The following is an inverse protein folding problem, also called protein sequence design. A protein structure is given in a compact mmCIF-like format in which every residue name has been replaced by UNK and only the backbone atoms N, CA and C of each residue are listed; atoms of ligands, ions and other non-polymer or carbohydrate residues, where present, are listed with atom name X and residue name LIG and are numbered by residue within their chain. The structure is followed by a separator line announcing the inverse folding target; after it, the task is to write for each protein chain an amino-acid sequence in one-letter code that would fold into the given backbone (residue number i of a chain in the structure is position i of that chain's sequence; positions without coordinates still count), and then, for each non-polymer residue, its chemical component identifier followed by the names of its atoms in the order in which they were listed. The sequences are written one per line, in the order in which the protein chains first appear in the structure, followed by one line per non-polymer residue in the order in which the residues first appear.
data_IF_711985239764
#
_entry.id   IF_711985239764
#
_cell.length_a   1.000
_cell.length_b   1.000
_cell.length_c   1.000
_cell.angle_alpha   90.00
_cell.angle_beta   90.00
_cell.angle_gamma   90.00
#
_symmetry.space_group_name_H-M   'P 1'
#
loop_
_entity.id
_entity.type
_entity.pdbx_description
1 polymer ?
#
# COMPACT_ATOMS: atom_id res chain seq x y z
N UNK A 1 -40.06 6.43 30.99
CA UNK A 1 -39.42 6.47 29.88
C UNK A 1 -38.42 7.75 29.05
N UNK A 2 -38.05 8.44 29.57
CA UNK A 2 -37.00 9.62 29.40
C UNK A 2 -35.43 9.27 29.36
N UNK A 3 -34.66 8.19 29.92
CA UNK A 3 -33.55 6.93 29.36
C UNK A 3 -32.99 7.36 28.23
N UNK A 4 -33.99 6.69 27.40
CA UNK A 4 -33.61 5.97 26.20
C UNK A 4 -33.70 6.93 24.99
N UNK A 5 -34.22 8.07 24.94
CA UNK A 5 -34.05 8.89 23.98
C UNK A 5 -32.59 9.36 24.20
N UNK A 6 -32.59 9.48 25.26
CA UNK A 6 -30.72 10.24 25.46
C UNK A 6 -29.62 9.04 24.52
N UNK A 7 -29.97 8.27 24.90
CA UNK A 7 -28.86 7.13 23.92
C UNK A 7 -28.82 7.08 22.91
N UNK A 8 -29.88 7.55 22.53
CA UNK A 8 -30.43 7.63 20.56
C UNK A 8 -29.43 9.01 19.95
N UNK A 9 -29.75 9.53 20.78
CA UNK A 9 -28.93 11.14 20.50
C UNK A 9 -27.55 11.61 20.73
N UNK A 10 -26.97 10.33 21.51
CA UNK A 10 -25.85 10.31 21.64
C UNK A 10 -24.44 9.13 20.65
N UNK A 11 -25.72 8.13 19.91
CA UNK A 11 -25.16 7.22 18.91
C UNK A 11 -25.76 8.49 17.68
N UNK A 12 -26.51 8.95 17.07
CA UNK A 12 -26.58 10.27 16.49
C UNK A 12 -25.77 11.06 16.07
N UNK A 13 -25.19 12.06 17.18
CA UNK A 13 -24.35 12.67 17.44
C UNK A 13 -22.75 11.95 16.87
N UNK A 14 -22.26 10.78 16.88
CA UNK A 14 -21.21 10.51 16.89
C UNK A 14 -20.78 9.97 15.75
N UNK A 15 -22.06 9.77 14.73
CA UNK A 15 -22.24 9.59 12.97
C UNK A 15 -22.24 10.43 12.45
N UNK A 16 -22.49 11.52 12.87
CA UNK A 16 -22.27 12.86 12.24
C UNK A 16 -20.87 13.54 12.75
N UNK A 17 -20.34 13.38 13.39
CA UNK A 17 -18.88 13.40 13.59
C UNK A 17 -17.84 13.04 12.56
N UNK A 18 -18.15 11.52 12.49
CA UNK A 18 -17.42 10.64 11.98
C UNK A 18 -17.50 11.02 10.49
N UNK A 19 -18.85 11.40 9.83
CA UNK A 19 -19.00 11.82 8.26
C UNK A 19 -18.37 13.34 8.09
N UNK A 20 -18.42 13.84 9.14
CA UNK A 20 -17.39 15.19 8.82
C UNK A 20 -15.92 15.02 9.02
N UNK A 21 -15.54 14.45 9.79
CA UNK A 21 -14.41 14.17 9.80
C UNK A 21 -13.76 13.27 8.63
N UNK A 22 -14.35 12.35 7.77
CA UNK A 22 -14.01 12.18 6.43
C UNK A 22 -13.96 13.22 5.65
N UNK A 23 -14.89 14.29 5.25
CA UNK A 23 -14.75 15.08 4.73
C UNK A 23 -13.68 15.88 4.03
N UNK A 24 -13.29 16.22 5.60
CA UNK A 24 -11.88 17.20 5.53
C UNK A 24 -10.62 16.01 5.66
N UNK A 25 -10.51 14.80 5.25
CA UNK A 25 -9.53 13.83 5.00
C UNK A 25 -9.47 14.08 3.50
N UNK A 26 -10.51 14.35 2.61
CA UNK A 26 -10.51 13.97 1.40
C UNK A 26 -10.04 15.28 0.81
N UNK A 27 -10.85 16.52 1.31
CA UNK A 27 -10.06 17.82 1.43
C UNK A 27 -8.56 18.03 1.49
N UNK A 28 -8.25 17.41 1.88
CA UNK A 28 -6.46 17.95 2.37
C UNK A 28 -5.95 16.80 0.88
N UNK A 29 -6.22 15.75 0.40
CA UNK A 29 -5.51 15.22 -0.55
C UNK A 29 -5.69 16.02 -1.75
N UNK A 30 -6.95 16.95 -2.25
CA UNK A 30 -7.25 17.48 -3.38
C UNK A 30 -5.47 18.80 -3.74
N UNK A 31 -5.41 19.46 -2.93
CA UNK A 31 -4.44 20.38 -2.49
C UNK A 31 -3.01 20.06 -3.35
N UNK A 32 -2.41 18.88 -3.73
CA UNK A 32 -1.15 18.56 -3.89
C UNK A 32 -1.01 18.39 -5.57
N UNK A 33 -2.00 18.41 -6.31
CA UNK A 33 -2.13 18.20 -7.59
C UNK A 33 -1.92 19.24 -9.05
N UNK A 34 -1.74 20.24 -8.57
CA UNK A 34 -1.51 21.77 -9.34
C UNK A 34 -0.18 22.35 -8.97
N UNK A 35 0.77 21.96 -9.48
CA UNK A 35 1.96 22.81 -9.43
C UNK A 35 2.74 21.92 -10.47
N UNK A 36 2.31 21.78 -11.78
CA UNK A 36 3.26 21.86 -12.81
C UNK A 36 3.29 22.17 -14.37
N UNK A 37 3.21 24.05 -14.06
CA UNK A 37 3.25 24.27 -15.23
C UNK A 37 2.59 25.41 -15.31
N UNK A 38 3.96 26.39 -15.22
CA UNK A 38 4.37 27.63 -15.74
C UNK A 38 5.64 27.57 -15.29
N UNK A 39 6.21 28.17 -16.91
CA UNK A 39 7.69 28.72 -17.13
C UNK A 39 8.13 29.92 -16.78
N UNK A 40 9.40 30.02 -16.68
CA UNK A 40 10.55 31.58 -16.82
C UNK A 40 11.69 31.18 -16.87
N UNK A 41 12.53 32.11 -17.98
CA UNK A 41 14.00 32.12 -18.18
C UNK A 41 14.47 32.99 -17.08
N UNK A 42 15.73 32.65 -16.57
CA UNK A 42 16.81 33.60 -16.57
C UNK A 42 16.60 33.71 -15.18
N UNK A 43 17.87 33.40 -14.09
CA UNK A 43 18.81 34.68 -13.83
C UNK A 43 19.93 33.66 -13.31
N UNK A 44 20.91 34.50 -13.25
CA UNK A 44 22.40 34.52 -12.93
C UNK A 44 22.43 34.81 -11.71
N UNK A 45 22.73 33.66 -10.23
CA UNK A 45 23.06 34.48 -9.49
C UNK A 45 24.06 33.57 -8.88
N UNK A 46 25.33 34.02 -8.59
CA UNK A 46 26.47 33.41 -8.11
C UNK A 46 26.29 34.01 -6.53
N UNK A 47 26.66 32.54 -5.82
CA UNK A 47 26.72 33.03 -3.93
C UNK A 47 28.11 33.50 -3.72
N UNK A 48 28.04 34.59 -3.28
CA UNK A 48 29.00 35.35 -2.47
C UNK A 48 29.71 34.34 -1.28
N UNK A 49 31.48 34.29 -1.61
CA UNK A 49 32.50 33.68 -0.25
C UNK A 49 32.07 34.30 0.80
N UNK A 50 31.97 33.20 2.04
CA UNK A 50 32.03 33.57 3.37
C UNK A 50 32.61 32.55 4.08
N UNK A 51 34.01 32.56 4.81
CA UNK A 51 34.62 32.11 5.76
C UNK A 51 35.47 30.26 5.16
N UNK A 52 36.26 30.67 5.98
CA UNK A 52 37.20 30.83 7.03
C UNK A 52 38.28 30.28 6.61
N UNK A 53 40.02 31.20 6.57
CA UNK A 53 41.21 31.28 6.83
C UNK A 53 41.85 30.62 8.28
N UNK A 54 42.03 29.45 7.99
CA UNK A 54 42.81 28.79 8.90
C UNK A 54 44.25 29.22 8.14
N UNK A 55 45.46 29.10 9.25
CA UNK A 55 46.71 29.29 8.79
C UNK A 55 47.54 28.56 8.62
N UNK A 56 48.23 28.41 7.66
CA UNK A 56 49.19 27.08 7.02
C UNK A 56 50.52 27.42 6.34
N UNK A 57 50.97 27.42 7.51
CA UNK A 57 52.49 28.21 7.56
C UNK A 57 53.52 27.41 6.48
N UNK A 58 53.45 27.45 4.85
CA UNK A 58 53.85 27.23 3.99
C UNK A 58 53.21 26.25 3.11
N UNK A 59 52.45 25.92 2.81
CA UNK A 59 51.94 25.43 1.79
C UNK A 59 51.47 25.93 0.70
N UNK A 60 52.17 26.32 -0.83
CA UNK A 60 52.27 26.68 -1.96
C UNK A 60 51.12 26.77 -2.48
N UNK A 61 50.15 27.89 -3.09
CA UNK A 61 48.40 27.69 -3.38
C UNK A 61 48.36 26.79 -4.48
N UNK A 62 49.72 26.16 -5.26
CA UNK A 62 49.53 25.08 -6.15
C UNK A 62 49.24 23.22 -5.09
N UNK A 63 49.93 23.60 -4.25
CA UNK A 63 49.85 22.59 -3.19
C UNK A 63 48.24 22.15 -2.48
N UNK A 64 47.84 23.17 -2.27
CA UNK A 64 46.36 23.06 -1.97
C UNK A 64 45.44 23.29 -2.83
N UNK A 65 45.19 23.42 -3.78
CA UNK A 65 44.90 23.31 -5.21
C UNK A 65 44.97 22.06 -5.55
N UNK A 66 45.95 21.25 -5.54
CA UNK A 66 46.66 19.94 -6.11
C UNK A 66 46.22 18.99 -5.12
N UNK A 67 46.28 19.40 -4.08
CA UNK A 67 45.53 18.41 -2.56
C UNK A 67 43.75 18.20 -3.03
N UNK A 68 43.39 19.27 -3.01
CA UNK A 68 41.48 19.48 -3.66
C UNK A 68 41.38 18.99 -4.31
N UNK A 69 42.00 18.49 -5.70
CA UNK A 69 41.92 18.29 -7.31
C UNK A 69 42.13 16.91 -6.93
N UNK A 70 43.51 16.57 -6.40
CA UNK A 70 43.37 15.19 -5.85
C UNK A 70 42.46 14.45 -4.95
N UNK A 71 41.38 15.01 -4.20
CA UNK A 71 40.49 14.65 -3.02
C UNK A 71 39.52 14.24 -4.05
N UNK A 72 39.10 15.01 -4.88
CA UNK A 72 37.96 15.16 -6.22
C UNK A 72 38.05 13.66 -6.63
N UNK A 73 39.13 13.14 -7.14
CA UNK A 73 39.60 11.55 -7.94
C UNK A 73 39.90 10.55 -6.47
N UNK A 74 39.16 10.62 -5.49
CA UNK A 74 38.80 9.87 -4.70
C UNK A 74 37.63 8.74 -4.77
N UNK A 75 37.45 7.65 -5.99
CA UNK A 75 36.45 6.48 -5.75
C UNK A 75 35.80 6.87 -6.45
N UNK A 76 35.67 6.31 -8.05
CA UNK A 76 34.05 5.96 -8.28
C UNK A 76 33.36 5.44 -7.35
N UNK A 77 32.55 6.16 -6.49
CA UNK A 77 30.96 5.32 -5.33
C UNK A 77 31.04 4.24 -6.58
N UNK A 78 31.54 3.07 -6.50
CA UNK A 78 30.56 1.90 -6.57
C UNK A 78 29.72 1.92 -6.15
N UNK A 79 28.47 2.28 -6.65
CA UNK A 79 27.11 1.87 -6.51
C UNK A 79 27.03 0.26 -5.93
N UNK A 80 27.12 0.11 -4.97
CA UNK A 80 26.24 -1.16 -4.52
C UNK A 80 25.03 -1.54 -5.53
N UNK A 81 25.26 -2.85 -6.40
CA UNK A 81 24.24 -2.89 -7.29
C UNK A 81 22.98 -2.26 -7.16
N UNK A 82 22.46 -1.40 -7.50
CA UNK A 82 21.37 -0.52 -7.42
C UNK A 82 19.95 -1.74 -8.22
N UNK A 83 19.72 -2.31 -6.93
CA UNK A 83 18.60 -3.26 -7.39
C UNK A 83 17.43 -2.13 -8.05
N UNK A 84 17.53 -1.70 -9.32
CA UNK A 84 16.62 -1.08 -9.72
C UNK A 84 15.44 -1.49 -10.09
N UNK A 85 14.33 -2.03 -8.75
CA UNK A 85 13.10 -2.81 -8.88
C UNK A 85 12.34 -1.89 -9.47
N UNK A 86 12.59 -2.03 -11.07
CA UNK A 86 11.30 -1.77 -11.70
C UNK A 86 9.76 -0.89 -11.11
N UNK A 87 9.55 0.16 -11.20
CA UNK A 87 7.86 0.45 -11.09
C UNK A 87 7.23 -0.53 -11.51
N UNK A 88 7.28 -1.51 -12.64
CA UNK A 88 6.28 -2.46 -13.15
C UNK A 88 6.49 -3.77 -11.79
N UNK A 89 7.71 -4.12 -11.44
CA UNK A 89 7.74 -5.43 -10.48
C UNK A 89 6.74 -4.81 -9.47
N UNK A 90 7.38 -3.91 -8.73
CA UNK A 90 6.62 -3.28 -7.95
C UNK A 90 5.31 -3.42 -7.62
N UNK A 91 4.71 -2.71 -8.89
CA UNK A 91 3.37 -2.84 -8.96
C UNK A 91 2.44 -4.33 -9.39
N UNK A 92 3.04 -5.01 -9.65
CA UNK A 92 3.05 -6.43 -9.83
C UNK A 92 2.56 -7.18 -8.36
N UNK A 93 3.50 -6.46 -7.79
CA UNK A 93 3.58 -6.99 -6.40
C UNK A 93 2.10 -6.33 -5.40
N UNK A 94 2.21 -5.48 -5.67
CA UNK A 94 1.05 -4.91 -5.17
C UNK A 94 -0.23 -5.12 -5.56
N UNK A 95 -0.75 -5.34 -6.89
CA UNK A 95 -1.81 -5.72 -7.56
C UNK A 95 -2.36 -7.59 -7.15
N UNK A 96 -0.84 -8.53 -7.19
CA UNK A 96 -1.15 -9.14 -6.75
C UNK A 96 -1.92 -9.20 -5.31
N UNK A 97 -1.32 -8.99 -4.29
CA UNK A 97 -1.92 -8.78 -3.21
C UNK A 97 -3.33 -7.99 -2.85
N UNK A 98 -3.52 -7.43 -3.63
CA UNK A 98 -5.03 -6.94 -4.04
C UNK A 98 -6.13 -7.73 -4.44
N UNK A 99 -5.15 -8.46 -5.50
CA UNK A 99 -6.37 -9.57 -6.16
C UNK A 99 -6.58 -10.68 -5.00
N UNK A 100 -5.51 -11.16 -3.90
CA UNK A 100 -5.19 -12.10 -2.96
C UNK A 100 -6.77 -11.74 -2.02
N UNK A 101 -7.48 -10.63 -1.89
CA UNK A 101 -8.58 -10.22 -1.15
C UNK A 101 -9.40 -10.95 -1.40
N UNK A 102 -9.83 -11.66 -2.44
CA UNK A 102 -10.52 -12.33 -2.81
C UNK A 102 -11.12 -13.59 -1.82
N UNK A 103 -10.11 -13.93 -1.99
CA UNK A 103 -10.16 -15.25 -0.95
C UNK A 103 -11.01 -15.14 0.21
N UNK A 104 -11.04 -13.73 0.97
CA UNK A 104 -11.86 -13.68 1.89
C UNK A 104 -13.56 -14.54 2.15
N UNK A 105 -13.71 -13.44 0.66
CA UNK A 105 -15.21 -13.94 0.10
C UNK A 105 -15.21 -15.52 0.39
N UNK A 106 -14.81 -16.17 -0.13
CA UNK A 106 -14.43 -17.53 -0.48
C UNK A 106 -14.34 -18.19 0.64
N UNK A 107 -13.56 -18.11 1.59
CA UNK A 107 -13.77 -18.11 3.06
C UNK A 107 -14.97 -18.35 3.96
N UNK A 108 -15.93 -17.16 4.38
CA UNK A 108 -16.85 -16.75 4.71
C UNK A 108 -17.65 -17.19 3.87
N UNK A 109 -18.03 -17.60 2.83
CA UNK A 109 -18.74 -18.45 1.81
C UNK A 109 -18.61 -19.84 2.42
N UNK A 110 -17.85 -20.60 2.60
CA UNK A 110 -17.53 -21.86 2.92
C UNK A 110 -18.18 -22.11 4.41
N UNK A 111 -17.52 -20.93 5.30
CA UNK A 111 -18.02 -20.68 7.21
C UNK A 111 -19.91 -20.99 6.88
N UNK A 112 -20.34 -20.53 6.24
CA UNK A 112 -21.95 -20.48 6.17
C UNK A 112 -22.36 -21.53 5.78
N UNK A 113 -21.44 -21.70 4.51
CA UNK A 113 -22.13 -23.04 3.81
C UNK A 113 -21.58 -24.44 4.93
N UNK A 114 -20.82 -24.69 5.57
CA UNK A 114 -20.78 -25.61 6.78
C UNK A 114 -21.41 -25.29 7.79
N UNK A 115 -21.62 -24.45 8.30
CA UNK A 115 -22.47 -24.02 9.22
C UNK A 115 -23.69 -24.61 9.01
N UNK A 116 -24.66 -24.26 7.74
CA UNK A 116 -25.80 -24.91 7.30
C UNK A 116 -25.80 -25.88 7.24
N UNK A 117 -24.80 -27.01 7.01
CA UNK A 117 -24.55 -28.41 6.71
C UNK A 117 -25.00 -29.23 8.30
N UNK A 118 -24.20 -28.55 9.14
CA UNK A 118 -23.92 -28.34 10.70
C UNK A 118 -25.60 -29.07 10.60
N UNK A 119 -26.06 -27.95 10.76
CA UNK A 119 -27.69 -27.45 11.50
C UNK A 119 -28.61 -28.29 10.69
N UNK A 120 -28.35 -28.59 9.47
CA UNK A 120 -29.17 -29.36 8.46
C UNK A 120 -29.29 -31.21 8.88
N UNK A 121 -28.01 -30.91 9.01
CA UNK A 121 -27.75 -32.59 9.54
C UNK A 121 -28.36 -32.98 11.00
N UNK A 122 -27.93 -32.14 12.15
CA UNK A 122 -28.07 -31.91 13.26
C UNK A 122 -30.21 -32.49 13.57
N UNK A 123 -30.57 -31.42 12.17
CA UNK A 123 -32.13 -31.20 12.43
C UNK A 123 -32.70 -33.04 11.94
N UNK A 124 -32.06 -33.18 10.93
CA UNK A 124 -32.57 -34.65 10.42
C UNK A 124 -31.17 -35.41 9.86
N UNK A 125 -30.62 -36.45 10.69
CA UNK A 125 -29.70 -37.10 10.88
C UNK A 125 -29.68 -38.31 9.63
N UNK A 126 -31.24 -38.84 9.56
CA UNK A 126 -31.16 -39.78 8.21
C UNK A 126 -30.54 -39.34 6.61
N UNK A 127 -30.88 -38.00 6.19
CA UNK A 127 -30.81 -37.57 5.08
C UNK A 127 -29.12 -36.89 5.11
N UNK A 128 -28.15 -37.01 6.04
CA UNK A 128 -27.35 -36.45 6.13
C UNK A 128 -26.42 -36.76 5.11
N UNK A 129 -26.38 -37.88 4.38
CA UNK A 129 -25.77 -38.13 4.01
C UNK A 129 -25.51 -37.35 2.06
N UNK A 130 -27.19 -37.59 2.36
CA UNK A 130 -27.59 -36.29 1.26
C UNK A 130 -27.08 -34.95 0.90
N UNK A 131 -27.18 -34.19 1.91
CA UNK A 131 -26.95 -33.04 2.67
C UNK A 131 -25.21 -32.51 2.48
N UNK A 132 -24.50 -33.99 2.73
CA UNK A 132 -23.06 -33.81 2.94
C UNK A 132 -22.50 -34.27 1.21
N UNK A 133 -23.27 -34.69 0.15
CA UNK A 133 -23.45 -34.62 -1.20
C UNK A 133 -23.37 -33.05 -1.89
N UNK A 134 -24.46 -32.82 -1.68
CA UNK A 134 -24.93 -30.88 -1.51
C UNK A 134 -23.24 -30.18 -1.18
N UNK A 135 -23.78 -30.58 -0.19
CA UNK A 135 -22.26 -29.47 0.28
C UNK A 135 -21.14 -29.97 0.02
N UNK A 136 -20.45 -30.96 -0.43
CA UNK A 136 -19.26 -31.05 -1.15
C UNK A 136 -19.70 -30.93 -2.69
N UNK A 137 -20.62 -30.46 -3.24
CA UNK A 137 -20.78 -30.13 -4.61
C UNK A 137 -20.79 -28.46 -4.42
N UNK A 138 -21.32 -27.74 -3.23
CA UNK A 138 -21.27 -26.42 -3.31
C UNK A 138 -19.73 -26.05 -2.76
N UNK A 139 -18.84 -26.79 -1.92
CA UNK A 139 -17.77 -26.55 -1.73
C UNK A 139 -16.86 -26.68 -3.21
N UNK A 140 -17.17 -27.59 -3.93
CA UNK A 140 -16.32 -28.04 -4.90
C UNK A 140 -16.50 -26.44 -5.78
N UNK A 141 -17.88 -25.97 -5.90
CA UNK A 141 -18.01 -24.73 -6.44
C UNK A 141 -17.29 -23.31 -6.44
N UNK A 142 -17.42 -23.17 -4.78
CA UNK A 142 -16.46 -22.08 -4.03
C UNK A 142 -15.07 -22.27 -3.73
N UNK A 143 -14.40 -23.80 -4.35
CA UNK A 143 -13.12 -23.71 -4.44
C UNK A 143 -12.86 -23.21 -6.00
N UNK A 144 -13.54 -23.68 -6.80
CA UNK A 144 -13.72 -22.71 -8.36
C UNK A 144 -13.42 -21.90 -8.52
N UNK A 145 -14.14 -20.91 -7.93
CA UNK A 145 -13.83 -19.45 -7.38
C UNK A 145 -12.02 -19.24 -7.16
N UNK A 146 -12.54 -19.47 -5.73
CA UNK A 146 -10.99 -19.64 -5.01
C UNK A 146 -9.80 -19.44 -5.84
N UNK A 147 -9.93 -20.77 -6.42
CA UNK A 147 -8.71 -20.84 -7.57
C UNK A 147 -9.12 -20.15 -9.11
N UNK A 148 -9.58 -19.26 -9.25
CA UNK A 148 -10.10 -18.71 -10.59
C UNK A 148 -9.32 -17.16 -10.16
N UNK A 149 -9.78 -17.15 -8.56
CA UNK A 149 -8.95 -15.60 -8.17
C UNK A 149 -7.54 -15.72 -8.15
N UNK A 150 -6.63 -17.19 -7.77
CA UNK A 150 -5.50 -17.47 -7.48
C UNK A 150 -4.84 -17.62 -9.02
N UNK A 151 -6.26 -17.66 -9.74
CA UNK A 151 -5.16 -17.96 -11.34
C UNK A 151 -4.49 -16.19 -11.50
N UNK A 152 -5.81 -15.55 -11.59
CA UNK A 152 -5.42 -13.74 -11.48
C UNK A 152 -4.27 -13.63 -11.13
N UNK A 153 -4.07 -13.69 -10.08
CA UNK A 153 -3.05 -13.58 -8.66
C UNK A 153 -1.76 -13.82 -9.73
N UNK A 154 -1.72 -15.61 -10.14
CA UNK A 154 -0.30 -15.80 -10.76
C UNK A 154 0.02 -15.07 -12.18
N UNK A 155 -1.22 -14.67 -13.28
CA UNK A 155 -1.02 -13.99 -14.34
C UNK A 155 -0.35 -12.87 -13.65
N UNK A 156 -0.90 -12.00 -13.03
CA UNK A 156 -0.34 -10.79 -12.14
C UNK A 156 1.06 -11.27 -12.28
N UNK A 157 1.92 -12.04 -11.59
CA UNK A 157 3.00 -12.17 -11.07
C UNK A 157 3.95 -12.91 -12.16
N UNK A 158 3.29 -13.54 -13.05
CA UNK A 158 3.84 -14.43 -13.78
C UNK A 158 3.85 -14.08 -15.39
N UNK A 159 3.16 -13.81 -15.49
CA UNK A 159 2.66 -13.50 -16.70
C UNK A 159 2.97 -11.94 -17.01
#
# INVERSE_FOLDING_TARGET
MASSQKAVQMSLGAVRSLSTGMARLQAASAQGMLASSQGAAGQMEKPVMVATQVPILGATPSAIASGIRASAKASPMSLAPQRSMSVLAASKMVGAGCATIALAGVGAGLGVMFGSLINGAARNPNIAKQLVGYALLGFALTESIALFSLLVVFLILFA
#
